data_IF_411866534905
#
_entry.id   IF_411866534905
#
_cell.length_a   1.000
_cell.length_b   1.000
_cell.length_c   1.000
_cell.angle_alpha   90.00
_cell.angle_beta   90.00
_cell.angle_gamma   90.00
#
_symmetry.space_group_name_H-M   'P 1'
#
loop_
_entity.id
_entity.type
_entity.pdbx_description
1 polymer ?
#
# COMPACT_ATOMS: atom_id res chain seq x y z
N UNK A 1 -3.22 -25.11 28.83
CA UNK A 1 -2.32 -25.06 29.05
C UNK A 1 -1.61 -25.47 27.65
N UNK A 2 -1.43 -23.82 26.81
CA UNK A 2 -0.44 -23.90 25.79
C UNK A 2 -0.29 -22.30 25.41
N UNK A 3 1.33 -21.60 25.61
CA UNK A 3 1.29 -20.52 24.85
C UNK A 3 1.07 -18.84 25.46
N UNK A 4 1.84 -18.91 27.02
CA UNK A 4 2.53 -17.59 27.19
C UNK A 4 3.18 -17.15 26.54
N UNK A 5 3.23 -16.46 25.69
CA UNK A 5 4.38 -15.28 24.24
C UNK A 5 3.26 -14.65 23.46
N UNK A 6 2.76 -13.51 23.63
CA UNK A 6 2.76 -12.30 23.01
C UNK A 6 2.95 -11.70 23.85
N UNK A 7 3.53 -11.27 24.78
CA UNK A 7 4.39 -9.94 25.27
C UNK A 7 4.66 -9.32 23.92
N UNK A 8 3.95 -8.24 23.48
CA UNK A 8 3.86 -6.62 23.38
C UNK A 8 3.52 -5.68 23.31
N UNK A 9 2.85 -5.19 23.87
CA UNK A 9 2.42 -3.56 23.80
C UNK A 9 3.38 -3.09 22.83
N UNK A 10 3.56 -3.44 22.17
CA UNK A 10 4.80 -2.76 21.36
C UNK A 10 4.47 -2.35 20.48
N UNK A 11 4.31 -0.66 20.41
CA UNK A 11 3.98 -0.02 18.88
C UNK A 11 2.72 0.66 18.47
N UNK A 12 2.22 1.31 19.04
CA UNK A 12 1.06 2.42 18.41
C UNK A 12 2.58 3.38 18.58
N UNK A 13 3.66 3.15 18.89
CA UNK A 13 4.30 4.45 19.00
C UNK A 13 5.80 4.18 18.08
N UNK A 14 6.06 2.71 17.62
CA UNK A 14 7.46 2.40 16.41
C UNK A 14 6.91 3.28 15.27
N UNK A 15 7.44 4.42 14.42
CA UNK A 15 7.43 4.95 13.23
C UNK A 15 7.60 4.49 12.22
N UNK A 16 8.60 2.65 12.25
CA UNK A 16 8.73 1.90 11.79
C UNK A 16 7.76 1.35 11.64
N UNK A 17 6.84 0.86 12.41
CA UNK A 17 6.20 -0.33 12.24
C UNK A 17 4.51 0.14 11.81
N UNK A 18 4.43 2.02 11.85
CA UNK A 18 3.00 3.00 11.23
C UNK A 18 3.58 2.94 9.99
N UNK A 19 4.65 2.50 9.46
CA UNK A 19 5.01 2.37 8.26
C UNK A 19 4.46 1.13 7.64
N UNK A 20 4.67 -0.03 8.17
CA UNK A 20 4.55 -1.71 8.07
C UNK A 20 2.81 -1.62 8.14
N UNK A 21 2.31 -0.90 8.87
CA UNK A 21 0.89 -0.89 8.98
C UNK A 21 0.13 -0.04 7.97
N UNK A 22 0.81 0.49 6.81
CA UNK A 22 0.33 1.37 6.16
C UNK A 22 0.90 -0.08 4.39
N UNK A 23 1.85 -0.21 4.75
CA UNK A 23 1.76 -1.43 3.44
C UNK A 23 0.99 -2.48 3.46
N UNK A 24 0.50 -2.71 4.87
CA UNK A 24 -0.61 -3.68 4.81
C UNK A 24 -1.71 -3.44 4.25
N UNK A 25 -2.51 -1.91 4.75
CA UNK A 25 -3.55 -1.16 3.85
C UNK A 25 -3.29 -1.21 2.47
N UNK A 26 -1.50 -0.59 2.01
CA UNK A 26 -1.92 -0.97 0.45
C UNK A 26 -1.96 -1.84 -0.49
N UNK A 27 -1.33 -3.44 0.72
CA UNK A 27 -1.84 -4.82 0.18
C UNK A 27 -2.74 -4.89 0.33
N UNK A 28 -4.11 -5.33 1.02
CA UNK A 28 -5.35 -5.10 1.47
C UNK A 28 -6.33 -4.55 0.11
N UNK A 29 -6.17 -3.45 -0.14
CA UNK A 29 -6.43 -2.41 -1.37
C UNK A 29 -6.06 -3.41 -2.53
N UNK A 30 -4.65 -3.62 -2.86
CA UNK A 30 -4.06 -3.85 -4.43
C UNK A 30 -4.58 -5.52 -4.18
N UNK A 31 -5.22 -6.14 -3.15
CA UNK A 31 -5.23 -7.65 -3.66
C UNK A 31 -7.00 -7.22 -4.20
N UNK A 32 -8.01 -6.44 -3.58
CA UNK A 32 -8.94 -6.04 -4.16
C UNK A 32 -9.37 -5.64 -5.52
N UNK A 33 -8.24 -4.93 -6.15
CA UNK A 33 -8.05 -4.25 -7.48
C UNK A 33 -8.10 -5.33 -8.45
N UNK A 34 -6.51 -6.54 -7.64
CA UNK A 34 -6.74 -7.60 -8.65
C UNK A 34 -7.96 -8.32 -8.86
N UNK A 35 -8.70 -8.43 -7.95
CA UNK A 35 -9.80 -9.39 -8.21
C UNK A 35 -10.57 -8.60 -9.02
N UNK A 36 -10.66 -7.39 -9.00
CA UNK A 36 -12.02 -6.42 -9.56
C UNK A 36 -11.49 -6.62 -11.05
N UNK A 37 -9.88 -6.32 -11.29
CA UNK A 37 -9.35 -6.70 -12.75
C UNK A 37 -10.12 -7.83 -13.56
N UNK A 38 -9.99 -9.32 -12.61
CA UNK A 38 -10.77 -10.46 -13.39
C UNK A 38 -12.23 -10.30 -13.88
N UNK A 39 -12.94 -8.88 -13.11
CA UNK A 39 -14.39 -9.28 -13.21
C UNK A 39 -14.68 -7.53 -14.22
N UNK A 40 -13.77 -7.09 -14.43
CA UNK A 40 -14.07 -5.81 -15.33
C UNK A 40 -15.21 -6.01 -16.64
N UNK A 41 -15.71 -6.93 -16.79
CA UNK A 41 -16.55 -7.00 -17.60
C UNK A 41 -17.99 -7.55 -17.12
N UNK A 42 -18.20 -7.41 -16.13
CA UNK A 42 -19.99 -7.96 -15.12
C UNK A 42 -20.79 -6.81 -15.18
N UNK A 43 -20.89 -5.68 -15.76
CA UNK A 43 -21.86 -5.02 -15.86
C UNK A 43 -21.71 -3.47 -14.59
N UNK A 44 -23.05 -2.45 -14.50
CA UNK A 44 -23.39 -1.49 -14.32
C UNK A 44 -22.26 -0.71 -13.47
N UNK A 45 -21.37 0.17 -14.27
CA UNK A 45 -20.37 1.25 -13.34
C UNK A 45 -19.14 0.86 -12.69
N UNK A 46 -18.24 0.53 -12.92
CA UNK A 46 -16.77 -0.18 -12.14
C UNK A 46 -16.86 1.06 -11.83
N UNK A 47 -16.80 2.33 -12.20
CA UNK A 47 -16.36 3.58 -12.36
C UNK A 47 -15.94 4.36 -11.02
N UNK A 48 -17.12 4.13 -10.43
CA UNK A 48 -17.17 4.55 -8.41
C UNK A 48 -16.34 4.07 -7.99
N UNK A 49 -15.81 3.02 -7.91
CA UNK A 49 -14.45 2.07 -7.30
C UNK A 49 -13.69 2.06 -7.94
N UNK A 50 -13.31 2.27 -9.47
CA UNK A 50 -11.67 3.24 -10.01
C UNK A 50 -11.65 4.26 -9.72
N UNK A 51 -12.78 5.20 -9.26
CA UNK A 51 -12.34 6.39 -9.03
C UNK A 51 -11.70 6.69 -7.62
N UNK A 52 -12.31 5.64 -6.61
CA UNK A 52 -12.18 5.65 -5.11
C UNK A 52 -10.49 4.82 -5.27
N UNK A 53 -10.00 4.06 -5.93
CA UNK A 53 -9.02 3.09 -6.31
C UNK A 53 -8.14 4.44 -6.65
N UNK A 54 -8.05 5.22 -7.61
CA UNK A 54 -7.34 6.20 -8.00
C UNK A 54 -6.73 7.26 -6.87
N UNK A 55 -7.86 7.83 -6.40
CA UNK A 55 -7.78 8.76 -5.29
C UNK A 55 -6.90 8.13 -3.76
N UNK A 56 -7.21 6.71 -3.84
CA UNK A 56 -6.58 5.61 -3.07
C UNK A 56 -5.16 6.16 -3.36
N UNK A 57 -4.51 5.32 -4.89
CA UNK A 57 -3.18 5.45 -5.17
C UNK A 57 -2.44 7.06 -5.40
N UNK A 58 -3.38 8.03 -5.77
CA UNK A 58 -2.86 9.22 -5.39
C UNK A 58 -2.55 9.90 -4.07
N UNK A 59 -3.14 9.34 -3.26
CA UNK A 59 -3.07 10.49 -2.23
C UNK A 59 -2.44 9.45 -1.06
N UNK A 60 -3.46 8.43 -0.97
CA UNK A 60 -2.44 7.57 -0.04
C UNK A 60 -1.07 6.91 -0.22
N UNK A 61 -0.99 6.63 -1.18
CA UNK A 61 0.31 6.12 -1.16
C UNK A 61 1.35 6.49 -2.08
N UNK A 62 0.75 7.72 -2.94
CA UNK A 62 1.66 8.71 -3.76
C UNK A 62 2.23 9.83 -3.10
N UNK A 63 1.58 10.16 -2.29
CA UNK A 63 1.64 11.96 -1.93
C UNK A 63 1.72 11.39 -0.01
N UNK A 64 0.87 10.65 0.45
CA UNK A 64 1.12 10.37 1.92
C UNK A 64 2.44 9.87 2.03
N UNK A 65 2.29 8.45 2.03
CA UNK A 65 3.33 7.21 2.52
C UNK A 65 4.49 7.71 1.95
N UNK A 66 4.85 7.72 0.58
CA UNK A 66 5.59 8.27 -0.29
C UNK A 66 6.70 9.18 0.76
N UNK A 67 6.11 10.40 1.01
CA UNK A 67 6.09 11.75 1.41
C UNK A 67 6.90 11.07 3.17
N UNK A 68 6.48 10.49 3.38
CA UNK A 68 6.87 9.94 4.55
C UNK A 68 8.72 9.06 4.85
N UNK A 69 8.61 8.09 3.56
CA UNK A 69 9.93 7.83 3.56
C UNK A 69 10.87 8.23 2.68
N UNK A 70 10.55 9.17 1.64
CA UNK A 70 11.55 10.00 1.32
C UNK A 70 12.04 11.37 1.65
N UNK A 71 11.33 12.13 2.23
CA UNK A 71 11.35 13.25 2.70
C UNK A 71 11.76 13.24 4.32
N UNK A 72 11.79 11.69 5.26
CA UNK A 72 12.00 11.83 6.56
C UNK A 72 12.41 10.48 6.57
N UNK A 73 12.16 9.48 6.43
CA UNK A 73 13.30 7.92 6.84
C UNK A 73 14.47 7.89 5.90
N UNK A 74 14.19 7.92 4.78
CA UNK A 74 15.80 7.99 3.73
C UNK A 74 16.64 8.97 4.15
N UNK A 75 16.27 10.12 4.39
CA UNK A 75 17.18 11.42 4.66
C UNK A 75 17.94 10.52 5.84
N UNK A 76 17.02 10.90 6.96
CA UNK A 76 17.67 10.04 8.06
C UNK A 76 18.48 8.79 8.04
N UNK A 77 18.03 7.61 7.16
CA UNK A 77 18.91 6.63 6.65
C UNK A 77 20.41 7.21 5.98
N UNK A 78 20.19 7.82 5.57
CA UNK A 78 21.33 8.46 4.41
C UNK A 78 22.42 9.58 5.65
N UNK A 79 21.95 10.43 6.57
CA UNK A 79 22.64 10.85 7.74
C UNK A 79 23.00 9.75 8.51
N UNK A 80 22.71 8.85 8.76
CA UNK A 80 23.39 7.15 9.51
C UNK A 80 24.31 6.41 8.68
N UNK A 81 24.62 6.90 7.54
CA UNK A 81 25.76 6.74 6.90
C UNK A 81 24.84 5.43 5.11
N UNK A 82 23.86 5.42 5.55
CA UNK A 82 23.49 4.33 4.36
C UNK A 82 23.50 5.27 3.21
N UNK A 83 23.95 4.67 1.74
CA UNK A 83 24.22 5.23 0.57
C UNK A 83 23.05 5.47 0.04
N UNK A 84 22.96 7.03 -0.75
CA UNK A 84 21.43 7.63 -1.30
C UNK A 84 21.42 6.83 -2.74
N UNK A 85 22.37 6.88 -3.14
CA UNK A 85 22.62 5.94 -4.80
C UNK A 85 23.54 5.53 -4.86
N UNK A 86 22.91 4.47 -5.56
CA UNK A 86 23.66 3.00 -6.17
C UNK A 86 23.49 1.64 -4.75
N UNK A 87 22.56 2.04 -3.96
CA UNK A 87 22.66 1.33 -3.30
C UNK A 87 20.81 0.61 -2.62
N UNK A 88 20.28 0.46 -1.52
CA UNK A 88 18.90 0.07 -1.30
C UNK A 88 17.89 1.18 -1.69
N UNK A 89 18.39 2.46 -1.12
CA UNK A 89 17.68 3.48 -1.24
C UNK A 89 17.45 4.43 -2.46
N UNK A 90 18.82 3.98 -3.74
CA UNK A 90 18.32 4.57 -4.72
C UNK A 90 17.57 3.50 -5.93
N UNK A 91 17.63 2.05 -5.21
CA UNK A 91 16.99 1.41 -5.74
C UNK A 91 15.15 1.60 -5.85
N UNK A 92 15.07 1.91 -4.63
CA UNK A 92 13.28 1.92 -4.25
C UNK A 92 13.08 3.06 -4.81
N UNK A 93 13.99 4.19 -4.86
CA UNK A 93 13.66 5.45 -5.29
C UNK A 93 12.97 5.64 -7.05
N UNK A 94 13.79 4.44 -8.15
CA UNK A 94 13.95 4.48 -9.13
C UNK A 94 12.38 3.71 -9.37
N UNK A 95 12.51 2.51 -8.72
CA UNK A 95 10.94 2.04 -8.91
C UNK A 95 9.21 2.62 -8.77
N UNK A 96 9.81 3.62 -7.62
CA UNK A 96 8.37 4.73 -7.12
C UNK A 96 8.37 5.58 -8.82
N UNK A 97 9.26 6.22 -9.27
CA UNK A 97 8.77 7.34 -10.20
C UNK A 97 8.17 5.96 -11.50
N UNK A 98 8.42 5.08 -11.54
CA UNK A 98 8.09 4.21 -12.41
C UNK A 98 6.73 3.66 -12.40
N UNK A 99 6.09 3.28 -10.61
CA UNK A 99 4.90 3.01 -10.35
C UNK A 99 4.13 4.30 -10.52
N UNK A 100 4.74 5.54 -9.83
CA UNK A 100 3.51 7.20 -9.96
C UNK A 100 3.35 6.96 -11.50
N UNK A 101 4.12 6.57 -12.43
CA UNK A 101 3.95 7.05 -14.13
C UNK A 101 2.44 6.52 -14.26
N UNK A 102 2.53 4.92 -13.87
CA UNK A 102 1.43 4.08 -14.13
C UNK A 102 -0.03 4.05 -13.33
N UNK A 103 0.25 4.52 -12.01
CA UNK A 103 -0.52 5.61 -11.68
C UNK A 103 -1.41 6.85 -12.03
N UNK A 104 -0.81 7.38 -12.65
CA UNK A 104 -1.23 8.34 -13.30
C UNK A 104 -1.83 8.40 -14.56
N UNK A 105 -1.27 7.04 -15.33
CA UNK A 105 -1.70 6.77 -16.49
C UNK A 105 -2.77 6.15 -16.04
N UNK A 106 -3.03 5.07 -15.24
CA UNK A 106 -4.47 4.46 -14.65
C UNK A 106 -5.02 5.23 -14.11
N UNK A 107 -5.35 6.80 -13.46
CA UNK A 107 -6.15 7.50 -13.85
C UNK A 107 -6.47 8.16 -14.91
N UNK A 108 -6.04 8.07 -15.71
CA UNK A 108 -6.16 8.85 -16.96
C UNK A 108 -7.53 8.28 -17.65
N UNK A 109 -6.99 6.85 -17.47
CA UNK A 109 -7.68 5.70 -18.37
C UNK A 109 -9.65 5.72 -17.57
N UNK A 110 -9.26 5.99 -16.25
CA UNK A 110 -10.45 6.02 -15.46
C UNK A 110 -11.02 7.25 -15.69
N UNK A 111 -10.53 8.38 -15.76
CA UNK A 111 -11.14 9.32 -16.10
C UNK A 111 -11.82 9.27 -17.04
N UNK A 112 -11.41 9.22 -18.55
CA UNK A 112 -12.01 9.02 -19.85
C UNK A 112 -12.86 7.74 -20.25
N UNK A 113 -13.01 6.67 -19.14
CA UNK A 113 -13.66 5.83 -19.06
C UNK A 113 -13.40 4.21 -20.09
N UNK A 114 -12.60 4.27 -20.27
CA UNK A 114 -11.49 3.44 -21.10
C UNK A 114 -11.77 1.95 -19.44
N UNK A 115 -12.63 1.18 -19.90
CA UNK A 115 -12.61 -0.10 -18.87
C UNK A 115 -11.58 -1.27 -19.72
N UNK A 116 -11.46 -0.96 -20.84
CA UNK A 116 -10.58 -2.20 -21.28
C UNK A 116 -9.07 -2.15 -20.79
N UNK A 117 -8.74 -0.95 -21.00
CA UNK A 117 -7.41 -0.08 -20.73
C UNK A 117 -7.12 -0.19 -19.07
N UNK A 118 -8.06 -0.29 -17.99
CA UNK A 118 -7.51 -0.36 -16.43
C UNK A 118 -7.13 -2.02 -16.17
N UNK A 119 -7.57 -2.56 -16.50
CA UNK A 119 -6.99 -4.11 -16.27
C UNK A 119 -5.56 -4.74 -16.81
N UNK A 120 -5.09 -4.38 -18.56
CA UNK A 120 -3.31 -4.04 -18.63
C UNK A 120 -2.52 -3.06 -17.33
N UNK A 121 -3.08 -1.58 -17.16
CA UNK A 121 -2.24 -1.03 -16.24
C UNK A 121 -1.99 -1.11 -15.14
N UNK A 122 -3.22 -2.00 -14.62
CA UNK A 122 -3.42 -2.34 -12.62
C UNK A 122 -2.70 -3.70 -12.37
N UNK A 123 -2.29 -3.94 -14.06
CA UNK A 123 -1.41 -5.69 -13.67
C UNK A 123 0.20 -5.24 -13.85
N UNK A 124 0.14 -4.43 -14.84
CA UNK A 124 1.77 -3.77 -14.16
C UNK A 124 1.92 -2.99 -13.08
N UNK A 125 1.40 -1.64 -12.87
CA UNK A 125 1.14 -1.15 -11.54
C UNK A 125 1.43 -1.92 -10.27
N UNK A 126 0.71 -3.01 -10.58
CA UNK A 126 0.38 -3.71 -9.07
C UNK A 126 1.88 -4.92 -8.74
N UNK A 127 2.39 -5.01 -10.07
CA UNK A 127 3.62 -6.22 -9.95
C UNK A 127 5.02 -5.08 -9.63
N UNK A 128 4.89 -3.32 -10.24
CA UNK A 128 5.85 -2.90 -9.58
C UNK A 128 5.50 -2.41 -7.93
N UNK A 129 4.24 -2.43 -7.65
CA UNK A 129 4.03 -1.65 -6.38
C UNK A 129 4.64 -2.69 -4.83
N UNK A 130 3.84 -4.11 -5.79
CA UNK A 130 4.44 -4.91 -4.82
C UNK A 130 5.89 -5.77 -4.50
N UNK A 131 6.45 -5.45 -5.51
CA UNK A 131 7.79 -5.76 -5.60
C UNK A 131 8.73 -4.36 -4.82
N UNK A 132 8.36 -3.52 -4.67
CA UNK A 132 8.46 -1.83 -4.09
C UNK A 132 8.33 -2.10 -2.60
N UNK A 133 7.18 -2.77 -1.85
CA UNK A 133 7.18 -2.79 -1.00
C UNK A 133 7.70 -4.10 -0.24
N UNK A 134 7.72 -5.01 -0.78
CA UNK A 134 8.72 -6.23 -0.32
C UNK A 134 10.28 -5.63 -0.07
N UNK A 135 10.82 -5.09 -1.09
CA UNK A 135 11.92 -4.76 -1.37
C UNK A 135 12.32 -3.67 -0.05
N UNK A 136 10.96 -2.81 0.14
CA UNK A 136 11.40 -1.82 1.49
C UNK A 136 11.62 -2.35 2.74
N UNK A 137 10.67 -3.52 2.80
CA UNK A 137 10.42 -4.28 4.42
C UNK A 137 11.92 -5.22 4.05
N UNK A 138 12.30 -5.81 3.03
CA UNK A 138 13.32 -6.28 2.87
C UNK A 138 15.36 -5.74 3.37
N UNK A 139 14.90 -4.93 2.53
CA UNK A 139 16.13 -4.30 2.21
C UNK A 139 16.20 -2.79 3.20
N UNK A 140 14.96 -1.97 3.01
CA UNK A 140 15.43 -0.43 4.11
C UNK A 140 14.80 -0.81 5.47
N UNK A 141 13.87 -1.26 5.66
CA UNK A 141 13.12 -1.12 7.30
C UNK A 141 14.67 -2.07 8.15
N UNK A 142 14.86 -3.18 8.20
CA UNK A 142 15.77 -3.43 8.70
C UNK A 142 17.10 -2.77 9.25
N UNK A 143 17.69 -2.10 7.94
CA UNK A 143 18.82 -1.23 8.32
C UNK A 143 17.74 -0.21 9.31
N UNK A 144 17.00 0.48 9.01
CA UNK A 144 16.19 1.22 9.34
C UNK A 144 16.59 1.06 11.45
N UNK A 145 15.84 -0.15 11.49
CA UNK A 145 16.18 -0.56 13.00
C UNK A 145 17.32 -0.47 13.43
N UNK A 146 18.43 -0.96 12.70
CA UNK A 146 19.60 -1.10 12.98
C UNK A 146 20.61 0.31 13.51
N UNK A 147 20.31 1.21 12.15
CA UNK A 147 20.82 2.24 12.57
C UNK A 147 20.12 3.56 13.27
N UNK A 148 19.10 3.79 12.93
CA UNK A 148 18.28 4.71 13.80
C UNK A 148 18.53 4.76 15.15
N UNK A 149 18.21 5.84 16.10
CA UNK A 149 18.86 5.91 17.18
C UNK A 149 17.39 6.29 18.09
N UNK A 150 16.83 6.54 19.15
CA UNK A 150 15.53 6.68 19.59
C UNK A 150 15.38 8.37 19.00
N UNK A 151 16.61 9.09 18.42
CA UNK A 151 16.17 10.65 18.65
C UNK A 151 16.01 11.05 16.86
N UNK A 152 16.34 9.83 16.46
CA UNK A 152 15.77 9.86 14.66
C UNK A 152 14.28 8.85 14.86
N UNK A 153 13.93 8.14 15.52
CA UNK A 153 12.87 7.56 15.45
C UNK A 153 11.77 8.36 16.14
N UNK A 154 12.16 9.60 17.16
CA UNK A 154 11.39 10.45 17.61
C UNK A 154 11.49 11.73 16.07
N UNK A 155 12.68 12.05 15.71
CA UNK A 155 12.25 12.80 14.42
C UNK A 155 11.28 12.20 12.95
N UNK A 156 11.45 11.02 13.03
CA UNK A 156 10.64 10.41 11.96
C UNK A 156 9.37 10.47 12.47
N UNK A 157 8.75 10.33 13.48
CA UNK A 157 7.15 10.28 14.29
C UNK A 157 6.89 11.76 14.11
N UNK A 158 7.83 12.36 14.27
CA UNK A 158 7.37 14.02 14.30
C UNK A 158 6.95 14.41 12.75
N UNK A 159 8.10 14.11 11.69
CA UNK A 159 8.15 14.31 10.33
C UNK A 159 6.95 13.44 9.98
N UNK A 160 6.96 12.06 9.98
CA UNK A 160 5.57 11.37 9.56
C UNK A 160 4.15 11.92 10.32
N UNK A 161 3.96 12.62 11.37
CA UNK A 161 2.83 13.65 12.03
C UNK A 161 2.57 14.73 11.16
N UNK A 162 3.76 15.66 11.10
CA UNK A 162 3.64 16.84 10.06
C UNK A 162 3.62 16.75 8.81
N UNK A 163 3.93 15.65 8.00
CA UNK A 163 3.10 15.41 6.72
C UNK A 163 1.42 14.23 6.67
N UNK A 164 0.71 14.10 7.45
CA UNK A 164 0.00 13.40 7.57
C UNK A 164 -1.13 15.03 8.10
N UNK A 165 -0.67 15.90 8.71
CA UNK A 165 -1.68 16.96 8.85
C UNK A 165 -1.30 17.85 7.74
N UNK A 166 -0.34 17.73 6.88
CA UNK A 166 -0.02 18.71 5.77
C UNK A 166 -1.29 18.13 4.80
N UNK A 167 -1.26 16.83 4.23
CA UNK A 167 -2.24 15.96 3.59
C UNK A 167 -3.58 15.96 4.00
N UNK A 168 -3.87 16.25 5.21
CA UNK A 168 -5.29 15.85 6.36
C UNK A 168 -6.30 17.19 5.48
N UNK A 169 -5.66 18.26 5.25
CA UNK A 169 -5.95 19.74 4.99
C UNK A 169 -6.66 19.03 3.42
N UNK A 170 -6.20 18.14 2.65
CA UNK A 170 -6.70 18.51 1.25
C UNK A 170 -7.64 16.95 1.08
N UNK A 171 -6.94 15.81 1.74
CA UNK A 171 -7.61 14.49 1.49
C UNK A 171 -7.59 14.08 2.91
N UNK A 172 -8.34 13.98 4.10
CA UNK A 172 -8.65 13.72 5.35
C UNK A 172 -7.83 12.18 5.48
N UNK A 173 -7.08 11.81 6.17
CA UNK A 173 -6.91 10.11 5.95
C UNK A 173 -7.85 9.59 6.52
N UNK A 174 -9.09 9.64 7.64
CA UNK A 174 -9.99 8.97 7.92
C UNK A 174 -11.14 8.73 6.50
N UNK A 175 -11.24 9.33 5.74
CA UNK A 175 -11.89 9.07 4.25
C UNK A 175 -10.76 8.41 3.52
N UNK A 176 -9.75 8.51 3.49
CA UNK A 176 -8.62 7.62 2.73
C UNK A 176 -9.06 6.28 3.33
N UNK A 177 -9.05 5.74 4.75
CA UNK A 177 -9.20 4.52 5.25
C UNK A 177 -10.20 4.06 4.90
N UNK A 178 -11.44 5.11 4.70
CA UNK A 178 -12.94 4.51 4.67
C UNK A 178 -12.61 4.18 3.23
N UNK A 179 -12.07 4.86 2.27
CA UNK A 179 -12.33 4.28 1.02
C UNK A 179 -11.57 2.71 0.72
N UNK A 180 -10.43 3.01 1.09
CA UNK A 180 -9.60 1.68 1.56
C UNK A 180 -10.70 0.13 2.27
N UNK A 181 -11.66 0.57 2.95
CA UNK A 181 -12.44 -0.14 3.44
C UNK A 181 -13.63 -0.49 2.41
N UNK A 182 -14.16 -0.03 1.73
CA UNK A 182 -15.01 -0.22 0.51
C UNK A 182 -14.56 -0.86 -0.09
N UNK A 183 -13.35 -0.39 -0.99
CA UNK A 183 -12.63 -1.41 -1.92
C UNK A 183 -12.45 -2.58 -1.15
N UNK A 184 -12.12 -2.98 0.01
CA UNK A 184 -11.85 -4.05 0.21
C UNK A 184 -13.20 -4.88 0.32
N UNK A 185 -14.23 -4.48 0.62
CA UNK A 185 -15.45 -5.28 1.68
C UNK A 185 -16.50 -5.58 0.14
N UNK A 186 -15.97 -4.86 -1.15
CA UNK A 186 -16.78 -5.24 -2.16
C UNK A 186 -15.56 -7.15 -2.38
N UNK A 187 -15.10 -6.88 -2.77
CA UNK A 187 -14.06 -8.41 -2.19
C UNK A 187 -14.67 -9.38 -1.05
N UNK A 188 -14.71 -8.88 -0.09
CA UNK A 188 -15.54 -10.09 1.00
C UNK A 188 -16.46 -10.31 0.65
N UNK A 189 -17.89 -9.76 -0.01
CA UNK A 189 -19.07 -10.21 -0.53
C UNK A 189 -18.75 -11.19 -1.89
N UNK A 190 -17.65 -11.70 -2.35
CA UNK A 190 -17.85 -12.20 -4.08
C UNK A 190 -16.92 -13.89 -3.54
N UNK A 191 -15.96 -13.88 -2.18
CA UNK A 191 -15.38 -14.56 -1.78
C UNK A 191 -16.75 -16.21 -1.74
N UNK A 192 -16.10 -17.42 -2.67
CA UNK A 192 -16.83 -18.11 -2.52
C UNK A 192 -16.68 -18.43 -0.73
N UNK A 193 -17.85 -18.60 0.10
CA UNK A 193 -17.92 -19.71 1.75
C UNK A 193 -17.24 -20.57 1.30
N UNK A 194 -16.16 -21.14 1.96
CA UNK A 194 -15.75 -22.28 1.75
C UNK A 194 -17.07 -23.63 2.38
N UNK A 195 -17.81 -23.44 1.56
CA UNK A 195 -19.17 -23.87 2.00
C UNK A 195 -20.11 -24.52 0.68
N UNK A 196 -19.57 -25.54 0.13
CA UNK A 196 -20.02 -27.02 -0.68
C UNK A 196 -18.85 -27.53 -1.31
N UNK A 197 -17.64 -28.40 -0.18
CA UNK A 197 -17.23 -29.78 -0.89
C UNK A 197 -18.37 -30.50 -0.42
N UNK A 198 -19.60 -30.98 -1.39
CA UNK A 198 -19.98 -32.00 -1.29
C UNK A 198 -19.47 -33.32 -1.97
N UNK A 199 -19.06 -33.71 -1.60
CA UNK A 199 -18.58 -35.76 -2.11
C UNK A 199 -19.49 -35.85 -2.80
N UNK A 200 -19.42 -36.13 -4.35
CA UNK A 200 -20.45 -36.42 -4.96
C UNK A 200 -19.94 -38.01 -4.95
N UNK A 201 -20.85 -38.68 -4.10
CA UNK A 201 -21.32 -39.94 -3.94
C UNK A 201 -20.89 -40.65 -5.48
N UNK A 202 -20.13 -41.75 -5.36
CA UNK A 202 -19.90 -42.41 -6.81
C UNK A 202 -21.08 -43.16 -6.85
N UNK A 203 -21.57 -43.54 -8.18
CA UNK A 203 -22.74 -44.65 -8.33
C UNK A 203 -21.93 -45.98 -8.28
N UNK A 204 -22.61 -46.98 -7.61
CA UNK A 204 -22.71 -48.88 -8.68
C UNK A 204 -23.82 -48.43 -8.42
#
# INVERSE_FOLDING_TARGET
MYGALLANAASMDDPIDALLEEHALQRGVFGALDFETTHLEQGPSQYPFWDDAVLFLREFVTERHRRKEEEVLFLLLVQRGLRDRGGPIGIVRAERADANDLIQALGAVVDERRPDAIGPIWRECTALLRGHLQREESFLFPPARQLLEPVDLSRLQRGCARIDREADRLHPRSELVEIASRIRSRWRVREPTEDKIRPHGNPQ
#
